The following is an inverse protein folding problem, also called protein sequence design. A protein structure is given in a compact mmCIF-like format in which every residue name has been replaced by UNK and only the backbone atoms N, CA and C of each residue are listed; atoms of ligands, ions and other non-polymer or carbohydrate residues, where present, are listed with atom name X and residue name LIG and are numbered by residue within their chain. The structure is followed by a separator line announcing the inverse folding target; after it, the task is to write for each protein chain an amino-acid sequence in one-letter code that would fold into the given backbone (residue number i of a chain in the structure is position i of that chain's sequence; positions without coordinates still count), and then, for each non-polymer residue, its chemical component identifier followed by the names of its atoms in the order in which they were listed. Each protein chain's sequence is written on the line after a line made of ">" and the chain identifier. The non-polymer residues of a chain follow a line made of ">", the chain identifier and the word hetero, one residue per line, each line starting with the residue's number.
data_IF_920292762621
#
_entry.id   IF_920292762621
#
_cell.length_a   1.000
_cell.length_b   1.000
_cell.length_c   1.000
_cell.angle_alpha   90.00
_cell.angle_beta   90.00
_cell.angle_gamma   90.00
#
_symmetry.space_group_name_H-M   'P 1'
#
loop_
_entity.id
_entity.type
_entity.pdbx_description
1 polymer ?
#
# COMPACT_ATOMS: atom_id res chain seq x y z
N UNK A 1 15.07 -12.71 8.20
CA UNK A 1 14.15 -11.98 8.05
C UNK A 1 12.92 -11.76 8.84
N UNK A 2 13.56 -10.13 10.00
CA UNK A 2 13.07 -10.13 10.93
C UNK A 2 11.41 -10.43 11.55
N UNK A 3 10.43 -10.99 11.59
CA UNK A 3 9.14 -11.05 12.29
C UNK A 3 8.23 -10.11 12.51
N UNK A 4 9.26 -9.15 13.58
CA UNK A 4 9.34 -7.65 14.02
C UNK A 4 9.01 -6.82 12.98
N UNK A 5 9.03 -6.68 11.76
CA UNK A 5 8.97 -5.36 11.27
C UNK A 5 7.20 -5.92 10.28
N UNK A 6 6.81 -7.55 10.23
CA UNK A 6 5.34 -7.60 9.45
C UNK A 6 4.64 -7.41 10.78
N UNK A 7 4.92 -7.80 11.83
CA UNK A 7 4.09 -7.24 13.32
C UNK A 7 3.97 -5.79 13.43
N UNK A 8 4.71 -5.51 13.03
CA UNK A 8 4.92 -3.42 13.29
C UNK A 8 3.69 -2.64 11.85
N UNK A 9 4.21 -3.56 10.74
CA UNK A 9 3.32 -2.69 9.83
C UNK A 9 1.71 -3.15 9.61
N UNK A 10 1.77 -4.57 10.30
CA UNK A 10 -0.08 -4.43 10.77
C UNK A 10 -0.36 -3.97 12.04
N UNK A 11 0.68 -3.55 12.94
CA UNK A 11 0.14 -2.78 14.44
C UNK A 11 -0.46 -1.67 14.02
N UNK A 12 0.19 -1.25 13.00
CA UNK A 12 0.20 0.35 12.63
C UNK A 12 -0.97 0.29 11.79
N UNK A 13 -1.25 -0.46 10.81
CA UNK A 13 -2.50 -0.23 10.16
C UNK A 13 -4.01 -0.46 10.76
N UNK A 14 -3.61 -1.43 12.23
CA UNK A 14 -4.79 -1.74 12.96
C UNK A 14 -5.20 -0.40 13.66
N UNK A 15 -4.04 -0.02 13.91
CA UNK A 15 -4.13 1.27 14.92
C UNK A 15 -4.17 2.82 14.57
N UNK A 16 -4.00 2.83 13.42
CA UNK A 16 -3.93 4.25 12.62
C UNK A 16 -5.12 4.29 11.50
N UNK A 17 -5.92 3.08 11.18
CA UNK A 17 -6.88 2.93 10.12
C UNK A 17 -7.37 1.73 10.06
N UNK A 18 -8.08 0.77 9.16
CA UNK A 18 -8.46 -0.54 9.67
C UNK A 18 -8.89 -0.95 8.13
N UNK A 19 -9.29 -2.20 8.10
CA UNK A 19 -10.28 -2.97 6.79
C UNK A 19 -11.31 -2.55 6.64
N UNK A 20 -11.43 -2.55 4.85
CA UNK A 20 -12.58 -1.82 4.29
C UNK A 20 -12.92 -3.00 3.91
N UNK A 21 -14.35 -2.32 2.65
CA UNK A 21 -15.16 -3.30 1.93
C UNK A 21 -14.00 -4.20 0.83
N UNK A 22 -13.14 -3.19 0.35
CA UNK A 22 -12.16 -3.91 -0.91
C UNK A 22 -10.19 -3.76 0.19
N UNK A 23 -10.43 -3.26 1.29
CA UNK A 23 -9.15 -3.45 2.10
C UNK A 23 -9.12 -4.52 3.01
N UNK A 24 -7.91 -4.98 2.50
CA UNK A 24 -7.85 -6.85 3.74
C UNK A 24 -6.70 -6.56 3.89
N UNK A 25 -6.44 -7.37 5.72
CA UNK A 25 -5.30 -7.98 5.92
C UNK A 25 -5.48 -9.42 5.54
N UNK A 26 -3.88 -9.26 4.43
CA UNK A 26 -4.02 -11.02 4.09
C UNK A 26 -3.60 -11.96 5.58
N UNK A 27 -4.75 -13.19 5.24
CA UNK A 27 -4.68 -13.89 6.49
C UNK A 27 -4.79 -15.30 6.18
N UNK A 28 -4.62 -16.75 6.16
CA UNK A 28 -4.98 -18.06 5.82
C UNK A 28 -6.26 -17.99 5.53
N UNK A 29 -7.37 -17.66 6.39
CA UNK A 29 -8.39 -17.56 6.10
C UNK A 29 -8.76 -16.93 4.53
N UNK A 30 -8.13 -15.71 3.72
CA UNK A 30 -8.37 -15.18 3.11
C UNK A 30 -7.73 -15.45 1.80
N UNK A 31 -6.66 -15.94 2.08
CA UNK A 31 -5.12 -15.88 1.33
C UNK A 31 -5.72 -16.73 -0.17
N UNK A 32 -6.86 -17.65 -0.53
CA UNK A 32 -7.08 -18.71 -1.51
C UNK A 32 -7.97 -17.32 -2.57
N UNK A 33 -8.34 -16.54 -2.29
CA UNK A 33 -9.36 -15.33 -3.15
C UNK A 33 -8.02 -14.43 -3.79
N UNK A 34 -7.00 -14.63 -3.41
CA UNK A 34 -5.84 -13.64 -3.81
C UNK A 34 -4.99 -14.65 -4.42
N UNK A 35 -4.82 -15.79 -4.25
CA UNK A 35 -3.56 -16.88 -4.91
C UNK A 35 -3.47 -16.72 -6.19
N UNK A 36 -4.05 -16.01 -7.19
CA UNK A 36 -3.71 -15.80 -8.74
C UNK A 36 -2.44 -14.69 -8.71
N UNK A 37 -2.71 -13.66 -7.67
CA UNK A 37 -1.68 -12.73 -7.14
C UNK A 37 -0.84 -13.34 -6.52
N UNK A 38 -0.20 -14.03 -6.16
CA UNK A 38 0.70 -15.00 -5.21
C UNK A 38 1.46 -15.27 -6.11
N UNK A 39 1.40 -15.33 -7.40
CA UNK A 39 2.80 -15.96 -8.39
C UNK A 39 3.42 -14.87 -8.66
N UNK A 40 3.02 -13.77 -8.14
CA UNK A 40 4.18 -12.74 -8.77
C UNK A 40 4.99 -12.34 -7.25
N UNK A 41 4.80 -13.02 -6.37
CA UNK A 41 5.70 -12.80 -4.94
C UNK A 41 7.10 -13.35 -4.91
N UNK A 42 8.37 -12.74 -4.64
CA UNK A 42 9.48 -13.42 -4.76
C UNK A 42 9.47 -14.22 -3.80
N UNK A 43 10.68 -15.27 -3.88
CA UNK A 43 10.81 -16.78 -2.86
C UNK A 43 10.95 -15.56 -1.36
N UNK A 44 10.46 -16.24 -0.51
CA UNK A 44 9.88 -15.96 0.75
C UNK A 44 9.06 -14.04 0.83
N UNK A 45 8.84 -13.85 0.30
CA UNK A 45 8.35 -12.49 0.42
C UNK A 45 6.58 -13.12 1.07
N UNK A 46 6.44 -12.49 1.91
CA UNK A 46 5.07 -12.38 2.60
C UNK A 46 4.06 -10.94 2.10
N UNK A 47 2.75 -11.26 1.41
CA UNK A 47 1.73 -10.74 1.40
C UNK A 47 1.14 -10.18 3.04
N UNK A 48 0.76 -8.44 3.06
CA UNK A 48 0.54 -8.34 4.33
C UNK A 48 -0.89 -7.53 4.25
N UNK A 49 -0.91 -6.65 3.40
CA UNK A 49 -2.41 -5.90 3.03
C UNK A 49 -2.50 -6.27 1.66
N UNK A 50 -4.01 -5.48 0.98
CA UNK A 50 -4.50 -6.07 0.00
C UNK A 50 -5.55 -4.78 0.19
N UNK A 51 -5.46 -4.16 -1.29
CA UNK A 51 -7.01 -3.24 -1.62
C UNK A 51 -6.89 -3.93 -3.30
N UNK A 52 -8.15 -4.64 -3.03
CA UNK A 52 -8.55 -5.20 -4.41
C UNK A 52 -9.46 -5.41 -4.96
N UNK A 53 -10.26 -4.28 -5.33
CA UNK A 53 -11.48 -4.18 -6.65
C UNK A 53 -11.28 -5.63 -7.93
N UNK A 54 -10.43 -5.69 -8.22
CA UNK A 54 -10.44 -6.75 -9.23
C UNK A 54 -9.05 -6.91 -9.93
N UNK A 55 -8.90 -8.12 -11.33
CA UNK A 55 -7.32 -7.98 -11.48
C UNK A 55 -6.51 -6.96 -12.08
N UNK A 56 -7.43 -5.88 -12.72
CA UNK A 56 -6.63 -4.70 -13.63
C UNK A 56 -6.31 -3.99 -12.46
N UNK A 57 -6.61 -3.59 -11.25
CA UNK A 57 -7.32 -2.69 -9.85
C UNK A 57 -6.59 -3.03 -8.47
N UNK A 58 -5.91 -3.17 -8.34
CA UNK A 58 -5.30 -3.88 -6.78
C UNK A 58 -4.05 -3.37 -6.52
N UNK A 59 -4.14 -3.51 -5.35
CA UNK A 59 -3.01 -3.10 -4.47
C UNK A 59 -2.34 -4.05 -3.32
N UNK A 60 -0.99 -4.53 -3.09
CA UNK A 60 -0.49 -5.49 -2.27
C UNK A 60 0.61 -5.02 -1.82
N UNK A 61 0.70 -4.40 -0.22
CA UNK A 61 1.67 -4.50 0.06
C UNK A 61 2.33 -5.84 0.88
N UNK A 62 3.40 -6.35 0.16
CA UNK A 62 4.17 -6.92 0.92
C UNK A 62 5.39 -6.72 2.01
N UNK A 63 5.73 -7.65 2.78
CA UNK A 63 7.30 -7.61 3.76
C UNK A 63 8.63 -6.72 2.50
N UNK A 64 8.44 -6.76 1.66
CA UNK A 64 9.27 -6.51 0.56
C UNK A 64 9.28 -5.36 -0.13
N UNK A 65 8.19 -5.58 -0.83
CA UNK A 65 7.68 -4.45 -1.52
C UNK A 65 6.05 -4.18 -1.55
N UNK A 66 5.98 -2.78 -2.31
CA UNK A 66 4.46 -2.52 -3.18
C UNK A 66 4.53 -3.22 -4.38
N UNK A 67 3.20 -4.06 -4.56
CA UNK A 67 2.95 -4.54 -6.00
C UNK A 67 2.12 -3.40 -6.09
N UNK A 68 1.30 -2.85 -7.57
CA UNK A 68 0.01 -2.31 -7.45
C UNK A 68 -0.15 -3.09 -9.15
N UNK A 69 -1.26 -2.60 -9.58
CA UNK A 69 -2.21 -2.87 -11.24
C UNK A 69 -2.78 -1.66 -10.87
N UNK A 70 -2.62 -0.88 -12.02
CA UNK A 70 -3.73 0.37 -12.34
C UNK A 70 -4.29 0.06 -13.68
N UNK A 71 -5.46 -0.14 -13.93
CA UNK A 71 -5.82 -0.57 -15.77
C UNK A 71 -4.94 -1.65 -15.94
N UNK A 72 -4.97 -2.67 -15.43
CA UNK A 72 -4.08 -3.25 -16.25
C UNK A 72 -2.44 -3.09 -16.56
N UNK A 73 -1.99 -2.02 -15.85
CA UNK A 73 -0.45 -1.73 -15.89
C UNK A 73 0.34 -1.87 -14.67
N UNK A 74 0.86 -2.97 -14.59
CA UNK A 74 1.40 -3.29 -13.17
C UNK A 74 3.05 -2.71 -13.02
N UNK A 75 2.90 -2.39 -11.91
CA UNK A 75 4.24 -1.67 -11.30
C UNK A 75 4.83 -2.29 -9.72
N UNK A 76 6.15 -2.56 -9.80
CA UNK A 76 6.38 -2.88 -8.05
C UNK A 76 7.24 -1.62 -7.49
N UNK A 77 7.71 -1.53 -6.35
CA UNK A 77 8.45 -0.54 -5.66
C UNK A 77 8.71 -1.36 -4.56
N UNK A 78 10.04 -1.42 -4.17
CA UNK A 78 10.94 -1.60 -3.35
C UNK A 78 10.87 -1.01 -1.82
N UNK A 79 10.39 -1.61 -0.88
CA UNK A 79 10.32 -0.75 0.77
C UNK A 79 11.55 -0.03 0.82
N UNK A 80 12.23 -0.20 0.48
CA UNK A 80 13.89 0.10 1.25
C UNK A 80 14.06 1.33 0.02
N UNK A 81 13.68 1.63 -1.32
CA UNK A 81 13.63 2.50 -2.00
C UNK A 81 12.29 3.60 -2.09
N UNK A 82 11.51 3.69 -0.75
CA UNK A 82 10.24 5.01 -0.12
C UNK A 82 11.73 6.04 0.25
N UNK A 83 11.41 7.00 -0.09
CA UNK A 83 11.73 7.83 0.81
C UNK A 83 10.64 9.25 0.94
N UNK A 84 9.60 9.18 0.41
CA UNK A 84 8.85 10.05 0.71
C UNK A 84 7.36 9.49 0.37
N UNK A 85 6.40 9.82 1.59
CA UNK A 85 4.78 9.22 0.85
C UNK A 85 4.04 10.14 1.53
N UNK A 86 3.09 10.95 1.02
CA UNK A 86 2.29 11.97 1.02
C UNK A 86 0.73 11.88 0.26
N UNK A 87 -0.50 12.35 0.60
CA UNK A 87 -1.32 12.64 -0.38
C UNK A 87 -0.83 13.00 -1.36
N UNK A 88 -1.46 12.75 -2.81
CA UNK A 88 -1.57 13.13 -3.76
C UNK A 88 -2.43 14.25 -4.22
N UNK A 89 -2.03 14.99 -3.46
CA UNK A 89 -3.29 16.58 -3.33
C UNK A 89 -3.69 17.10 -4.76
N UNK A 90 -3.07 16.95 -6.09
CA UNK A 90 -2.99 17.36 -7.29
C UNK A 90 -3.95 16.94 -8.27
N UNK A 91 -3.85 15.28 -7.51
CA UNK A 91 -4.68 14.18 -8.14
C UNK A 91 -5.88 14.38 -8.12
N UNK A 92 -5.64 14.07 -6.49
CA UNK A 92 -7.27 14.26 -5.77
C UNK A 92 -8.44 15.56 -5.94
N UNK A 93 -7.50 17.13 -6.34
CA UNK A 93 -8.28 18.41 -6.43
C UNK A 93 -8.75 18.25 -8.16
N UNK A 94 -7.82 17.73 -8.73
CA UNK A 94 -8.09 17.35 -10.64
C UNK A 94 -9.45 16.68 -10.80
N UNK A 95 -10.18 15.50 -9.42
CA UNK A 95 -11.09 14.77 -9.20
C UNK A 95 -11.84 15.84 -8.65
N UNK A 96 -12.17 16.76 -8.25
CA UNK A 96 -13.07 17.56 -7.23
C UNK A 96 -12.78 17.53 -6.12
N UNK A 97 -12.18 16.45 -5.21
CA UNK A 97 -11.97 15.95 -3.87
C UNK A 97 -11.17 16.77 -2.98
N UNK A 98 -12.22 17.86 -2.52
CA UNK A 98 -11.34 18.79 -1.84
C UNK A 98 -10.92 18.46 -0.05
N UNK A 99 -12.34 17.04 0.46
CA UNK A 99 -12.11 16.58 1.68
C UNK A 99 -11.46 15.79 1.94
N UNK A 100 -10.39 16.03 3.18
CA UNK A 100 -9.12 14.94 3.22
C UNK A 100 -9.65 13.90 3.59
N UNK A 101 -11.26 13.61 4.38
CA UNK A 101 -11.46 12.54 4.49
C UNK A 101 -11.69 11.34 3.34
N UNK A 102 -12.34 12.42 2.20
CA UNK A 102 -12.95 11.44 1.01
C UNK A 102 -11.09 11.03 0.09
N UNK A 103 -10.17 11.32 0.53
CA UNK A 103 -8.99 11.16 -0.07
C UNK A 103 -8.67 9.51 -0.33
N UNK A 104 -8.31 9.30 -1.67
CA UNK A 104 -8.45 8.10 -2.41
C UNK A 104 -6.51 7.61 -2.96
N UNK A 105 -5.83 8.75 -2.97
CA UNK A 105 -4.56 8.49 -4.06
C UNK A 105 -3.51 9.01 -2.81
N UNK A 106 -2.47 8.04 -2.47
CA UNK A 106 -1.48 8.35 -2.05
C UNK A 106 -0.22 8.53 -3.18
N UNK A 107 0.97 9.71 -3.00
CA UNK A 107 2.18 9.59 -3.84
C UNK A 107 3.00 9.00 -3.11
N UNK A 108 3.57 8.35 -3.70
CA UNK A 108 5.11 7.63 -3.47
C UNK A 108 6.28 8.02 -4.01
N UNK A 109 7.11 8.28 -3.53
CA UNK A 109 8.51 8.69 -3.90
C UNK A 109 9.20 8.00 -4.17
N UNK A 110 10.27 7.75 -4.66
CA UNK A 110 11.46 6.52 -4.47
C UNK A 110 12.72 7.37 -4.43
N UNK A 111 14.25 6.87 -4.44
CA UNK A 111 15.19 7.16 -4.13
C UNK A 111 16.01 8.09 -5.35
N UNK A 112 15.28 7.38 -6.60
CA UNK A 112 15.73 7.85 -8.07
C UNK A 112 15.04 8.95 -8.18
N UNK A 113 14.18 9.64 -7.61
CA UNK A 113 13.21 10.84 -7.92
C UNK A 113 12.00 10.75 -8.38
N UNK A 114 12.09 9.55 -9.03
CA UNK A 114 10.47 9.43 -9.32
C UNK A 114 9.17 9.08 -8.54
N UNK A 115 7.90 9.28 -8.63
CA UNK A 115 7.11 9.52 -8.17
C UNK A 115 6.08 8.62 -8.65
N UNK A 116 5.13 8.11 -7.54
CA UNK A 116 4.09 7.15 -8.63
C UNK A 116 2.95 7.49 -7.81
N UNK A 117 1.64 7.81 -8.06
CA UNK A 117 0.21 8.00 -7.62
C UNK A 117 -0.74 6.06 -7.35
N UNK A 118 -0.97 6.47 -6.21
CA UNK A 118 -1.50 4.84 -5.53
C UNK A 118 -3.08 5.08 -5.16
N UNK A 119 -4.52 4.59 -6.30
CA UNK A 119 -5.27 4.93 -5.51
C UNK A 119 -5.44 3.67 -4.64
N UNK A 120 -6.35 3.97 -3.55
CA UNK A 120 -6.61 3.10 -2.45
C UNK A 120 -7.86 3.22 -2.49
N UNK A 121 -8.43 1.88 -1.38
CA UNK A 121 -10.20 2.35 -0.54
C UNK A 121 -10.48 4.24 0.34
N UNK A 122 -11.19 4.56 0.09
CA UNK A 122 -11.59 5.83 1.10
C UNK A 122 -11.67 5.22 2.43
N UNK A 123 -11.20 6.40 3.29
CA UNK A 123 -11.76 6.61 5.17
C UNK A 123 -10.28 5.80 6.03
N UNK A 124 -10.98 4.79 6.45
CA UNK A 124 -9.98 3.87 7.37
C UNK A 124 -8.65 2.97 6.47
N UNK A 125 -8.74 2.55 5.22
CA UNK A 125 -8.38 1.89 4.74
C UNK A 125 -6.98 2.59 4.27
N UNK A 126 -7.45 3.51 3.57
CA UNK A 126 -6.65 4.60 3.48
C UNK A 126 -5.61 5.29 4.09
N UNK A 127 -6.10 5.33 5.58
CA UNK A 127 -5.43 6.36 6.25
C UNK A 127 -4.42 5.12 6.79
N UNK A 128 -4.86 4.01 6.88
CA UNK A 128 -3.74 2.80 7.38
C UNK A 128 -2.93 2.47 6.90
N UNK A 129 -2.98 2.72 5.02
CA UNK A 129 -1.74 2.38 4.68
C UNK A 129 -1.33 3.34 4.53
N UNK A 130 -1.64 4.82 4.60
CA UNK A 130 -0.81 5.75 4.38
C UNK A 130 0.11 5.79 5.84
N UNK A 131 -0.44 5.58 6.99
CA UNK A 131 0.80 5.51 7.89
C UNK A 131 1.54 4.67 7.87
N UNK A 132 1.27 3.18 7.35
CA UNK A 132 2.16 2.36 7.25
C UNK A 132 3.01 2.87 6.19
N UNK A 133 2.88 2.74 5.18
CA UNK A 133 4.39 3.62 4.12
C UNK A 133 4.98 4.81 4.70
N UNK A 134 3.98 5.61 5.31
CA UNK A 134 5.04 7.09 6.13
C UNK A 134 5.56 6.16 6.92
N UNK A 135 5.77 5.55 7.69
CA UNK A 135 7.04 5.28 8.70
C UNK A 135 7.30 4.56 8.16
N UNK A 136 7.87 3.88 6.78
CA UNK A 136 8.32 2.80 6.29
C UNK A 136 9.28 4.21 5.46
N UNK A 137 9.03 4.84 5.00
CA UNK A 137 9.66 6.50 4.38
C UNK A 137 10.50 6.84 5.35
N UNK A 138 9.98 7.10 6.65
CA UNK A 138 10.67 7.70 7.87
C UNK A 138 11.82 6.41 8.27
N UNK A 139 11.66 5.34 8.42
CA UNK A 139 12.36 4.18 8.76
C UNK A 139 14.01 4.63 7.62
N UNK A 140 13.89 4.64 6.44
CA UNK A 140 14.66 4.36 5.69
C UNK A 140 15.90 5.89 5.15
N UNK A 141 15.04 7.09 5.69
CA UNK A 141 15.57 8.34 5.67
C UNK A 141 16.70 8.45 7.04
N UNK A 142 16.00 8.12 8.27
CA UNK A 142 16.91 7.64 9.58
C UNK A 142 17.82 7.39 10.15
N UNK A 143 18.44 6.72 8.83
CA UNK A 143 19.51 5.12 8.75
C UNK A 143 20.72 6.21 7.55
#
# INVERSE_FOLDING_TARGET
>A
MNSDKLSTYISIFKRKGGEGLYTKIIKESNERDYSSLFSQLEEKEKPLLIYFINLLNWFMLTNNRILMSEEGKSIFLYLTDITEVRPALQEEMNEGIVDKRKFTKLKIKIKNGKSFVSKLEEGQPYQGIYQVLHFIANNNNSR
#
